data_IF_473791261427
#
_entry.id   IF_473791261427
#
_cell.length_a   1.000
_cell.length_b   1.000
_cell.length_c   1.000
_cell.angle_alpha   90.00
_cell.angle_beta   90.00
_cell.angle_gamma   90.00
#
_symmetry.space_group_name_H-M   'P 1'
#
loop_
_entity.id
_entity.type
_entity.pdbx_description
1 polymer ?
#
# COMPACT_ATOMS: atom_id res chain seq x y z
N UNK A 1 -30.49 -6.09 14.10
CA UNK A 1 -29.91 -7.13 13.26
C UNK A 1 -30.50 -6.97 11.66
N UNK A 2 -31.41 -6.12 10.86
CA UNK A 2 -31.53 -5.92 10.03
C UNK A 2 -30.46 -4.67 9.52
N UNK A 3 -30.09 -3.84 9.76
CA UNK A 3 -28.60 -3.32 9.20
C UNK A 3 -27.92 -4.41 8.79
N UNK A 4 -27.39 -5.37 9.68
CA UNK A 4 -26.18 -6.22 9.08
C UNK A 4 -26.86 -7.05 7.90
N UNK A 5 -28.52 -7.49 8.21
CA UNK A 5 -28.84 -7.73 6.32
C UNK A 5 -29.12 -7.27 5.36
N UNK A 6 -28.79 -5.90 5.30
CA UNK A 6 -29.48 -4.77 4.42
C UNK A 6 -28.33 -3.83 3.97
N UNK A 7 -26.60 -4.15 4.76
CA UNK A 7 -25.57 -3.19 4.17
C UNK A 7 -25.17 -3.94 3.19
N UNK A 8 -24.79 -2.62 2.20
CA UNK A 8 -24.34 -2.85 0.89
C UNK A 8 -23.11 -3.82 0.93
N UNK A 9 -22.63 -4.86 0.23
CA UNK A 9 -21.30 -5.26 0.51
C UNK A 9 -20.07 -4.77 -0.69
N UNK A 10 -21.03 -4.77 -2.02
CA UNK A 10 -20.55 -4.63 -3.31
C UNK A 10 -19.61 -3.20 -3.39
N UNK A 11 -20.30 -1.71 -2.62
CA UNK A 11 -19.31 -0.97 -2.76
C UNK A 11 -18.18 -0.54 -2.40
N UNK A 12 -17.33 -1.90 -2.20
CA UNK A 12 -15.72 -1.63 -0.77
C UNK A 12 -14.77 -1.93 -2.37
N UNK A 13 -15.66 -2.03 -3.78
CA UNK A 13 -14.08 -2.29 -4.74
C UNK A 13 -14.36 -1.49 -5.68
N UNK A 14 -13.00 -1.21 -5.86
CA UNK A 14 -13.07 -0.18 -7.13
C UNK A 14 -12.77 -1.27 -7.97
N UNK A 15 -13.53 -1.13 -8.98
CA UNK A 15 -13.33 -1.63 -10.71
C UNK A 15 -13.11 -0.71 -11.57
N UNK A 16 -12.23 0.32 -11.03
CA UNK A 16 -11.56 1.36 -12.74
C UNK A 16 -10.71 1.47 -12.59
N UNK A 17 -9.85 1.07 -11.47
CA UNK A 17 -8.03 1.76 -11.00
C UNK A 17 -7.38 0.25 -11.03
N UNK A 18 -7.09 0.01 -12.15
CA UNK A 18 -6.51 -1.32 -12.68
C UNK A 18 -4.98 -1.56 -11.82
N UNK A 19 -5.21 -2.10 -10.72
CA UNK A 19 -3.68 -2.54 -9.80
C UNK A 19 -3.62 -4.30 -9.33
N UNK A 20 -2.39 -4.63 -9.84
CA UNK A 20 -1.88 -5.72 -10.07
C UNK A 20 -0.83 -6.14 -9.49
N UNK A 21 -0.60 -6.11 -8.18
CA UNK A 21 0.84 -6.17 -7.33
C UNK A 21 1.54 -7.62 -7.66
N UNK A 22 2.12 -8.03 -8.05
CA UNK A 22 2.84 -9.28 -8.65
C UNK A 22 3.47 -9.93 -7.61
N UNK A 23 2.79 -10.98 -7.29
CA UNK A 23 3.66 -12.20 -6.05
C UNK A 23 4.11 -12.96 -6.54
N UNK A 24 4.03 -13.31 -7.56
CA UNK A 24 5.34 -14.57 -8.20
C UNK A 24 5.38 -14.58 -9.75
N UNK A 25 6.50 -15.01 -10.30
CA UNK A 25 6.89 -14.98 -11.48
C UNK A 25 7.02 -16.32 -11.61
N UNK A 26 5.99 -17.25 -12.97
CA UNK A 26 5.77 -18.59 -12.88
C UNK A 26 6.48 -18.46 -14.39
N UNK A 27 7.76 -19.60 -14.38
CA UNK A 27 8.10 -19.44 -16.22
C UNK A 27 8.71 -21.34 -15.66
N UNK A 28 7.78 -21.83 -16.21
CA UNK A 28 8.36 -23.43 -16.14
C UNK A 28 9.36 -23.99 -17.26
N UNK A 29 9.39 -23.31 -18.26
CA UNK A 29 9.67 -23.43 -19.06
C UNK A 29 10.23 -21.87 -20.32
N UNK A 30 11.64 -21.94 -21.19
CA UNK A 30 11.71 -20.48 -21.79
C UNK A 30 10.81 -19.87 -22.61
N UNK A 31 9.51 -20.40 -22.91
CA UNK A 31 8.63 -20.51 -23.86
C UNK A 31 7.14 -19.63 -23.35
N UNK A 32 7.24 -19.77 -21.64
CA UNK A 32 6.22 -19.30 -21.05
C UNK A 32 6.71 -18.53 -20.01
N UNK A 33 6.57 -17.37 -19.74
CA UNK A 33 6.96 -16.75 -18.49
C UNK A 33 5.07 -15.70 -18.14
N UNK A 34 4.88 -15.67 -16.96
CA UNK A 34 3.53 -15.45 -16.20
C UNK A 34 3.66 -15.00 -15.09
N UNK A 35 3.16 -13.60 -14.93
CA UNK A 35 3.20 -13.02 -13.83
C UNK A 35 1.71 -13.73 -12.65
N UNK A 36 2.02 -13.96 -12.06
CA UNK A 36 0.96 -14.64 -10.91
C UNK A 36 0.87 -13.52 -9.73
N UNK A 37 -0.43 -13.10 -9.35
CA UNK A 37 -0.74 -11.94 -8.26
C UNK A 37 -2.74 -12.54 -8.15
N UNK A 38 -2.77 -11.37 -7.41
CA UNK A 38 -3.95 -11.31 -6.75
C UNK A 38 -4.70 -9.77 -7.99
N UNK A 39 -5.91 -9.38 -8.28
CA UNK A 39 -6.10 -8.22 -9.12
C UNK A 39 -6.81 -7.37 -7.15
N UNK A 40 -5.78 -6.71 -7.53
CA UNK A 40 -6.66 -5.81 -6.16
C UNK A 40 -7.47 -4.73 -6.59
N UNK A 41 -7.10 -3.78 -7.64
CA UNK A 41 -8.55 -2.94 -7.83
C UNK A 41 -8.60 -3.07 -9.71
N UNK A 42 -10.02 -2.65 -10.21
CA UNK A 42 -9.83 -2.38 -11.83
C UNK A 42 -9.97 -4.21 -12.42
N UNK A 43 -10.33 -3.78 -13.64
CA UNK A 43 -10.42 -4.45 -14.36
C UNK A 43 -9.61 -4.86 -15.30
N UNK A 44 -9.32 -6.07 -16.30
CA UNK A 44 -7.97 -6.27 -17.09
C UNK A 44 -8.65 -7.05 -18.05
N UNK A 45 -8.36 -6.78 -19.61
CA UNK A 45 -8.86 -7.83 -20.48
C UNK A 45 -7.79 -8.39 -21.21
N UNK A 46 -7.93 -9.47 -21.88
CA UNK A 46 -7.25 -10.11 -22.91
C UNK A 46 -6.80 -8.51 -23.75
N UNK A 47 -5.61 -8.54 -24.48
CA UNK A 47 -5.53 -7.57 -25.59
C UNK A 47 -5.27 -6.09 -25.01
N UNK A 48 -5.19 -5.73 -23.21
CA UNK A 48 -5.19 -4.17 -22.68
C UNK A 48 -4.11 -3.95 -22.66
N UNK A 49 -3.82 -2.80 -22.92
CA UNK A 49 -1.83 -2.11 -22.83
C UNK A 49 -2.20 -2.03 -21.04
N UNK A 50 -0.50 -2.39 -20.63
CA UNK A 50 -0.49 -2.72 -19.22
C UNK A 50 1.09 -2.52 -19.02
N UNK A 51 1.30 -1.48 -17.92
CA UNK A 51 2.65 -0.58 -17.75
C UNK A 51 2.90 -1.54 -16.75
N UNK A 52 4.16 -2.25 -16.73
CA UNK A 52 5.01 -2.59 -15.46
C UNK A 52 5.63 -1.05 -14.54
N UNK A 53 5.06 -1.38 -13.34
CA UNK A 53 5.91 -0.44 -12.55
C UNK A 53 7.12 -0.72 -11.66
N UNK A 54 8.36 -0.73 -11.16
CA UNK A 54 8.48 0.91 -11.53
C UNK A 54 9.05 1.14 -12.70
N UNK A 55 9.24 0.34 -14.05
CA UNK A 55 10.03 0.01 -14.86
C UNK A 55 9.77 1.14 -16.14
N UNK A 56 7.97 1.33 -16.03
CA UNK A 56 7.45 2.46 -17.09
C UNK A 56 7.05 1.76 -18.36
N UNK A 57 7.99 0.49 -18.21
CA UNK A 57 7.49 -0.75 -19.60
C UNK A 57 6.00 -0.83 -19.54
N UNK A 58 5.50 -1.17 -21.33
CA UNK A 58 4.52 -1.17 -21.71
C UNK A 58 4.69 -2.88 -22.23
N UNK A 59 3.18 -3.04 -22.27
CA UNK A 59 2.79 -4.58 -23.17
C UNK A 59 1.84 -4.34 -23.38
N UNK A 60 1.25 -5.62 -23.88
CA UNK A 60 -0.11 -6.12 -24.20
C UNK A 60 0.13 -7.62 -23.05
N UNK A 61 -1.58 -7.64 -22.66
CA UNK A 61 -1.98 -8.74 -22.48
C UNK A 61 -1.93 -9.82 -22.97
N UNK A 62 -1.16 -10.97 -23.31
CA UNK A 62 -1.28 -11.75 -24.09
C UNK A 62 -2.93 -12.90 -23.85
N UNK A 63 -2.78 -13.04 -22.12
CA UNK A 63 -3.47 -14.17 -22.16
C UNK A 63 -3.73 -13.95 -20.88
N UNK A 64 -4.83 -14.63 -19.50
CA UNK A 64 -5.36 -14.51 -18.34
C UNK A 64 -5.83 -16.02 -18.51
N UNK A 65 -4.89 -16.54 -17.21
CA UNK A 65 -4.87 -17.73 -17.27
C UNK A 65 -5.19 -18.03 -15.39
N UNK A 66 -6.02 -19.01 -15.13
CA UNK A 66 -6.49 -19.68 -14.22
C UNK A 66 -6.18 -21.53 -14.01
N UNK A 67 -6.50 -22.07 -12.72
CA UNK A 67 -6.36 -23.26 -12.84
C UNK A 67 -7.47 -23.66 -13.96
N UNK A 68 -8.54 -23.19 -14.06
CA UNK A 68 -9.51 -23.70 -14.78
C UNK A 68 -9.54 -23.45 -16.41
N UNK A 69 -8.37 -22.85 -16.79
CA UNK A 69 -8.28 -22.36 -17.97
C UNK A 69 -8.28 -20.88 -18.24
N UNK A 70 -8.09 -20.48 -19.34
CA UNK A 70 -7.97 -18.92 -20.13
C UNK A 70 -9.49 -18.31 -19.66
N UNK A 71 -9.26 -16.96 -19.60
CA UNK A 71 -10.37 -15.87 -19.05
C UNK A 71 -10.15 -14.69 -20.07
N UNK A 72 -11.17 -14.39 -20.79
CA UNK A 72 -11.08 -13.16 -21.21
C UNK A 72 -10.83 -11.42 -20.81
N UNK A 73 -11.32 -11.63 -19.09
CA UNK A 73 -11.14 -10.84 -18.48
C UNK A 73 -10.60 -10.97 -16.81
N UNK A 74 -10.06 -10.30 -15.96
CA UNK A 74 -9.85 -10.21 -14.85
C UNK A 74 -10.60 -9.42 -13.89
N UNK A 75 -11.02 -9.37 -12.70
CA UNK A 75 -11.35 -8.53 -11.57
C UNK A 75 -11.22 -8.82 -10.42
N UNK A 76 -11.14 -8.09 -9.40
CA UNK A 76 -11.05 -7.87 -7.79
C UNK A 76 -11.45 -9.31 -7.46
N UNK A 77 -11.81 -9.93 -6.65
CA UNK A 77 -10.18 -9.90 -5.88
C UNK A 77 -9.82 -11.40 -6.65
N UNK A 78 -10.04 -11.70 -7.82
CA UNK A 78 -9.38 -12.78 -8.59
C UNK A 78 -7.64 -12.85 -8.08
N UNK A 79 -7.63 -14.01 -8.20
CA UNK A 79 -5.93 -14.63 -8.20
C UNK A 79 -5.84 -15.37 -9.68
N UNK A 80 -5.27 -14.65 -10.46
CA UNK A 80 -4.70 -14.99 -11.43
C UNK A 80 -3.32 -15.22 -12.34
N UNK A 81 -2.94 -15.47 -13.26
CA UNK A 81 -1.39 -15.19 -13.88
C UNK A 81 -1.98 -14.56 -15.40
N UNK A 82 -1.19 -13.59 -15.46
CA UNK A 82 -1.21 -12.83 -16.85
C UNK A 82 0.25 -12.95 -17.47
N UNK A 83 -0.21 -13.43 -18.81
CA UNK A 83 0.85 -13.15 -19.25
C UNK A 83 1.18 -11.95 -20.50
N UNK A 84 2.25 -11.60 -20.83
CA UNK A 84 2.42 -10.53 -21.78
C UNK A 84 2.65 -11.25 -22.96
N UNK A 85 2.28 -10.08 -24.37
CA UNK A 85 3.11 -10.09 -25.31
C UNK A 85 4.75 -10.29 -25.73
N UNK A 86 4.95 -9.03 -25.08
CA UNK A 86 6.46 -8.57 -25.23
C UNK A 86 6.95 -9.28 -23.85
N UNK A 87 8.90 -9.91 -24.06
CA UNK A 87 9.69 -10.19 -22.71
C UNK A 87 9.99 -9.05 -22.14
N UNK A 88 8.78 -8.22 -21.35
CA UNK A 88 9.41 -7.44 -20.33
C UNK A 88 9.79 -7.62 -18.77
N UNK A 89 10.95 -7.11 -17.81
CA UNK A 89 11.26 -7.41 -17.20
C UNK A 89 10.55 -7.13 -16.06
N UNK A 90 9.62 -8.16 -15.34
CA UNK A 90 8.42 -8.04 -13.87
C UNK A 90 9.50 -9.04 -12.75
N UNK A 91 8.88 -8.38 -11.62
CA UNK A 91 9.80 -8.78 -10.67
C UNK A 91 8.64 -8.82 -9.23
N UNK A 92 8.51 -9.70 -8.15
CA UNK A 92 7.69 -10.03 -7.14
C UNK A 92 8.00 -8.40 -6.73
N UNK A 93 7.03 -7.59 -6.18
CA UNK A 93 6.38 -6.53 -5.66
C UNK A 93 6.34 -5.39 -6.31
N UNK A 94 6.71 -5.53 -7.82
CA UNK A 94 6.27 -4.76 -8.57
C UNK A 94 4.93 -4.73 -9.29
N UNK A 95 4.23 -3.79 -10.06
CA UNK A 95 2.71 -3.68 -9.96
C UNK A 95 2.39 -3.40 -11.76
N UNK A 96 1.69 -4.30 -12.07
CA UNK A 96 0.75 -3.64 -13.22
C UNK A 96 -0.34 -2.74 -13.35
N UNK A 97 -0.37 -1.62 -14.15
CA UNK A 97 -1.10 -1.13 -14.02
C UNK A 97 -1.86 -0.59 -15.28
N UNK A 98 -3.04 0.08 -15.23
CA UNK A 98 -3.13 0.62 -16.91
C UNK A 98 -2.34 2.14 -17.19
N UNK A 99 -1.79 2.53 -18.12
CA UNK A 99 -1.14 3.54 -18.37
C UNK A 99 -1.43 4.68 -18.06
N UNK A 100 -3.03 4.64 -18.62
CA UNK A 100 -3.74 6.20 -18.48
C UNK A 100 -3.89 6.19 -16.88
N UNK A 101 -3.82 5.17 -16.37
CA UNK A 101 -4.17 5.35 -14.63
C UNK A 101 -3.17 5.06 -13.71
N UNK A 102 -2.43 5.95 -13.41
CA UNK A 102 -1.48 5.47 -12.44
C UNK A 102 -1.36 5.81 -10.66
N UNK A 103 -1.26 4.73 -10.07
CA UNK A 103 -1.27 5.10 -8.90
C UNK A 103 -0.13 6.21 -8.57
N UNK A 104 -0.39 6.52 -7.54
CA UNK A 104 1.03 7.70 -6.57
C UNK A 104 1.76 6.71 -6.42
N UNK A 105 3.12 7.76 -6.83
CA UNK A 105 4.27 6.45 -6.34
C UNK A 105 5.17 7.81 -5.83
N UNK A 106 5.92 7.28 -4.78
CA UNK A 106 6.12 8.17 -3.36
C UNK A 106 7.40 7.33 -2.49
N UNK A 107 8.07 7.96 -2.00
CA UNK A 107 8.84 7.18 -0.73
C UNK A 107 8.19 7.85 0.37
N UNK A 108 7.97 8.86 0.15
CA UNK A 108 7.01 9.77 1.61
C UNK A 108 5.68 9.86 1.55
N UNK A 109 5.19 9.86 2.70
CA UNK A 109 3.68 9.71 2.78
C UNK A 109 3.09 9.76 3.96
N UNK A 110 1.83 10.17 4.11
CA UNK A 110 1.21 9.90 5.24
C UNK A 110 0.23 8.97 5.68
N UNK A 111 -0.20 8.38 6.69
CA UNK A 111 -0.80 7.24 7.18
C UNK A 111 -1.60 7.79 8.33
N UNK A 112 -2.33 7.07 8.61
CA UNK A 112 -3.11 6.73 9.74
C UNK A 112 -2.92 5.25 10.11
N UNK A 113 -2.28 5.59 11.29
CA UNK A 113 -1.24 4.38 12.12
C UNK A 113 -2.30 3.41 13.49
N UNK A 114 -2.33 2.52 13.51
CA UNK A 114 -2.46 1.42 14.65
C UNK A 114 -1.78 1.15 15.29
N UNK A 115 -1.05 1.37 16.13
CA UNK A 115 0.17 -0.03 17.23
C UNK A 115 -0.76 -0.45 17.92
N UNK A 116 -0.17 -2.03 17.78
CA UNK A 116 -0.64 -2.80 17.92
C UNK A 116 0.66 -4.09 18.86
N UNK A 117 1.83 -3.68 19.15
CA UNK A 117 2.22 -4.01 20.06
C UNK A 117 2.50 -3.19 21.43
N UNK A 118 2.82 -4.52 22.42
CA UNK A 118 2.81 -4.16 23.75
C UNK A 118 4.11 -3.08 23.98
N UNK A 119 5.02 -3.66 23.28
CA UNK A 119 5.78 -2.39 23.49
C UNK A 119 6.08 -0.95 22.94
N UNK A 120 6.36 0.03 23.50
CA UNK A 120 5.57 1.43 23.31
C UNK A 120 6.64 1.81 21.53
N UNK A 121 6.26 2.52 20.71
CA UNK A 121 6.99 2.68 19.32
C UNK A 121 8.14 3.16 19.69
N UNK A 122 9.14 2.82 19.36
CA UNK A 122 10.68 3.49 19.16
C UNK A 122 10.58 4.05 17.55
N UNK A 123 10.72 5.64 17.72
CA UNK A 123 10.66 6.80 16.54
C UNK A 123 12.06 6.23 16.14
N UNK A 124 13.23 6.45 16.47
CA UNK A 124 14.46 5.86 16.35
C UNK A 124 14.31 4.47 15.40
N UNK A 125 13.98 3.27 15.52
CA UNK A 125 14.03 2.21 15.03
C UNK A 125 13.65 1.89 13.19
N UNK A 126 14.11 1.60 12.71
CA UNK A 126 13.17 0.95 11.46
C UNK A 126 12.79 -0.08 11.34
N UNK A 127 11.23 -0.09 10.71
CA UNK A 127 10.25 -1.15 10.39
C UNK A 127 10.86 -1.67 9.23
N UNK A 128 10.29 -2.83 9.05
CA UNK A 128 10.00 -3.35 7.58
C UNK A 128 8.72 -3.09 7.57
N UNK A 129 8.02 -2.38 6.38
CA UNK A 129 7.00 -1.83 6.13
C UNK A 129 6.75 -3.45 4.35
N UNK A 130 5.42 -3.66 4.86
CA UNK A 130 4.98 -4.50 3.75
C UNK A 130 3.66 -3.90 3.47
N UNK A 131 3.76 -3.71 2.04
CA UNK A 131 2.56 -2.97 0.98
C UNK A 131 2.52 -3.95 0.59
N UNK A 132 1.33 -4.15 -0.12
CA UNK A 132 0.67 -5.13 -1.19
C UNK A 132 1.73 -6.67 -1.37
N UNK A 133 2.50 -6.51 -2.20
CA UNK A 133 3.44 -7.56 -2.25
C UNK A 133 4.54 -7.02 -2.18
N UNK A 134 5.36 -5.93 -1.92
CA UNK A 134 6.63 -5.04 -1.73
C UNK A 134 6.65 -5.56 0.16
N UNK A 135 8.16 -5.26 0.22
CA UNK A 135 8.58 -5.53 1.54
C UNK A 135 9.92 -4.37 1.63
N UNK A 136 9.76 -3.39 2.24
CA UNK A 136 11.08 -2.42 2.08
C UNK A 136 11.32 -1.83 3.79
N UNK A 137 12.18 -1.23 3.78
CA UNK A 137 12.80 -0.99 5.19
C UNK A 137 11.90 0.85 5.13
N UNK A 138 10.90 1.37 6.67
CA UNK A 138 10.39 2.20 6.59
C UNK A 138 10.82 3.00 8.14
N UNK A 139 11.22 4.12 8.10
CA UNK A 139 11.18 5.06 9.09
C UNK A 139 9.89 6.01 9.42
N UNK A 140 9.83 6.27 10.69
CA UNK A 140 8.89 7.25 11.25
C UNK A 140 9.54 8.25 11.68
N UNK A 141 8.85 9.58 10.51
CA UNK A 141 9.82 10.79 10.62
C UNK A 141 9.10 11.57 11.53
N UNK A 142 7.81 11.85 11.51
CA UNK A 142 6.94 12.27 12.90
C UNK A 142 5.81 11.99 12.76
N UNK A 143 5.24 12.33 14.37
CA UNK A 143 3.56 11.77 14.35
C UNK A 143 2.91 13.42 14.71
N UNK A 144 1.87 13.43 13.78
CA UNK A 144 1.21 15.09 13.54
C UNK A 144 0.59 14.95 14.61
N UNK A 145 -0.51 14.35 14.93
CA UNK A 145 -1.16 13.74 16.02
C UNK A 145 -1.75 12.65 16.70
N UNK A 146 -2.15 12.19 17.47
CA UNK A 146 -2.55 11.23 18.08
C UNK A 146 -4.07 11.48 17.96
N UNK A 147 -5.14 10.62 18.33
CA UNK A 147 -6.44 10.28 17.68
C UNK A 147 -7.17 9.60 19.30
N UNK A 148 -7.92 10.69 20.23
CA UNK A 148 -8.22 9.97 21.56
C UNK A 148 -9.81 9.04 20.91
N UNK A 149 -9.78 8.08 21.40
CA UNK A 149 -10.72 6.72 20.41
C UNK A 149 -11.85 7.29 21.02
N UNK A 150 -12.00 7.82 22.69
CA UNK A 150 -13.28 8.23 22.87
C UNK A 150 -14.33 9.29 23.35
N UNK A 151 -13.85 10.64 22.51
CA UNK A 151 -13.82 12.30 22.20
C UNK A 151 -13.38 12.30 20.36
N UNK A 152 -12.71 11.77 20.03
CA UNK A 152 -12.30 11.67 18.57
C UNK A 152 -11.70 12.85 18.38
N UNK A 153 -11.60 13.36 19.34
CA UNK A 153 -10.58 14.80 19.44
C UNK A 153 -8.29 14.25 18.51
N UNK A 154 -8.58 15.31 18.12
CA UNK A 154 -7.27 15.22 18.03
C UNK A 154 -6.18 15.75 18.83
N UNK A 155 -5.17 15.50 19.56
CA UNK A 155 -4.25 15.58 20.27
C UNK A 155 -2.81 15.58 19.39
N UNK A 156 -2.29 16.86 19.98
CA UNK A 156 -0.84 16.95 19.51
C UNK A 156 0.03 18.41 19.98
N UNK A 157 1.19 17.75 20.22
CA UNK A 157 2.45 18.89 20.82
C UNK A 157 1.66 20.51 20.25
N UNK A 158 1.19 20.56 19.01
CA UNK A 158 1.22 22.20 18.72
C UNK A 158 -0.02 22.87 19.27
N UNK A 159 -0.83 22.00 19.67
CA UNK A 159 -2.46 22.40 20.30
C UNK A 159 -2.45 22.35 21.69
N UNK A 160 -1.15 21.61 22.35
CA UNK A 160 -0.62 21.73 24.01
C UNK A 160 -1.30 20.39 24.48
N UNK A 161 -2.41 19.57 24.14
CA UNK A 161 -2.68 18.63 24.60
C UNK A 161 -1.89 17.08 24.63
N UNK A 162 -0.72 17.46 23.89
CA UNK A 162 0.39 16.27 24.26
C UNK A 162 1.37 16.79 24.82
N UNK A 163 2.79 16.31 25.52
CA UNK A 163 4.19 16.58 25.43
C UNK A 163 5.00 15.49 24.34
N UNK A 164 6.38 15.71 24.13
CA UNK A 164 7.38 14.90 23.36
C UNK A 164 7.06 13.65 23.95
N UNK A 165 7.34 13.26 25.24
CA UNK A 165 7.01 12.32 25.95
C UNK A 165 5.79 11.42 25.20
N UNK A 166 5.03 12.03 25.26
CA UNK A 166 3.90 11.52 24.66
C UNK A 166 3.87 11.04 23.85
N UNK A 167 4.52 11.36 22.42
CA UNK A 167 4.86 11.06 21.14
C UNK A 167 4.77 9.55 20.85
N UNK A 168 5.56 8.59 21.52
CA UNK A 168 5.49 7.43 21.30
C UNK A 168 4.43 6.73 21.41
N UNK A 169 3.92 6.24 20.18
CA UNK A 169 2.78 5.53 20.16
C UNK A 169 2.67 4.10 21.08
N UNK A 170 1.61 3.96 21.83
CA UNK A 170 1.74 2.69 22.85
C UNK A 170 0.10 1.81 22.14
N UNK A 171 0.58 0.78 22.72
CA UNK A 171 -0.98 -0.31 22.15
C UNK A 171 -2.44 0.38 22.47
N UNK A 172 -2.87 -0.07 20.78
CA UNK A 172 -3.58 0.47 20.60
C UNK A 172 -4.72 2.08 20.47
N UNK A 173 -3.29 2.93 20.17
CA UNK A 173 -3.42 4.11 20.08
C UNK A 173 -3.17 4.33 18.21
N UNK A 174 -4.26 5.62 18.03
CA UNK A 174 -4.15 5.47 16.83
C UNK A 174 -3.66 7.09 16.80
N UNK A 175 -2.90 7.03 15.62
CA UNK A 175 -2.08 8.53 14.82
C UNK A 175 -2.25 8.81 13.71
N UNK A 176 -2.10 9.67 13.24
CA UNK A 176 -1.59 10.41 12.02
C UNK A 176 -0.17 10.42 12.02
N UNK A 177 0.70 9.96 11.17
CA UNK A 177 2.14 9.64 11.15
C UNK A 177 2.58 9.60 9.64
N UNK A 178 3.62 10.48 9.68
CA UNK A 178 4.78 10.65 8.41
C UNK A 178 6.09 9.20 8.31
N UNK A 179 5.47 8.91 6.72
CA UNK A 179 6.54 7.94 6.77
C UNK A 179 8.08 8.28 5.76
N UNK A 180 8.92 7.72 5.80
CA UNK A 180 9.84 7.84 4.52
C UNK A 180 10.65 5.82 4.56
N UNK A 181 10.23 5.95 2.89
CA UNK A 181 10.51 3.79 2.57
C UNK A 181 11.67 4.37 1.93
N UNK A 182 13.21 3.06 2.19
CA UNK A 182 14.21 2.86 1.35
C UNK A 182 13.97 2.36 0.17
N UNK A 183 12.23 2.09 -0.93
CA UNK A 183 11.94 1.86 -1.86
C UNK A 183 10.65 2.86 -2.40
N UNK A 184 10.59 3.34 -2.91
CA UNK A 184 9.32 3.86 -3.89
C UNK A 184 8.22 2.88 -4.02
N UNK A 185 7.36 3.65 -2.94
CA UNK A 185 5.93 2.23 -3.07
C UNK A 185 4.75 3.31 -3.87
N UNK A 186 3.96 2.32 -4.70
CA UNK A 186 2.95 2.56 -5.39
C UNK A 186 1.64 2.09 -5.22
N UNK A 187 1.13 3.71 -4.42
CA UNK A 187 -0.05 3.61 -3.22
C UNK A 187 -1.24 4.17 -4.02
N UNK A 188 -2.33 4.11 -3.39
CA UNK A 188 -3.97 5.04 -3.84
C UNK A 188 -4.32 5.03 -2.47
N UNK A 189 -4.95 6.29 -2.18
CA UNK A 189 -5.23 6.55 -0.78
C UNK A 189 -5.92 5.67 -0.38
N UNK A 190 -6.31 5.21 0.74
CA UNK A 190 -7.04 4.26 1.62
C UNK A 190 -8.72 3.99 1.02
N UNK A 191 -9.16 5.68 1.51
CA UNK A 191 -10.90 5.38 0.92
C UNK A 191 -10.45 5.22 -0.74
N UNK A 192 -9.96 5.82 -1.48
CA UNK A 192 -9.85 5.06 -2.95
C UNK A 192 -9.69 3.40 -2.89
N UNK A 193 -8.57 3.14 -3.12
CA UNK A 193 -8.45 2.00 -3.02
C UNK A 193 -7.91 1.27 -1.50
N UNK A 194 -8.83 0.60 -0.79
CA UNK A 194 -8.44 -0.45 -0.08
C UNK A 194 -7.42 -1.33 0.38
N UNK A 195 -7.05 -2.04 -0.94
CA UNK A 195 -5.61 -2.72 -1.22
C UNK A 195 -4.79 -2.28 -1.21
N UNK A 196 -4.35 -1.20 -2.12
CA UNK A 196 -3.08 -0.67 -2.54
C UNK A 196 -3.16 0.58 -1.20
N UNK A 197 -3.80 1.08 -0.45
CA UNK A 197 -4.05 1.91 0.44
C UNK A 197 -3.46 1.70 1.66
N UNK A 198 -3.27 0.06 2.04
CA UNK A 198 -3.07 -0.31 3.29
C UNK A 198 -1.75 -1.29 3.57
N UNK A 199 -1.11 -0.48 4.70
CA UNK A 199 0.31 -1.65 5.28
C UNK A 199 0.40 -2.21 6.67
N UNK A 200 1.46 -3.09 6.53
CA UNK A 200 1.58 -3.31 8.07
C UNK A 200 3.58 -2.73 8.16
N UNK A 201 3.45 -2.96 9.44
CA UNK A 201 4.61 -2.61 10.20
C UNK A 201 5.26 -3.22 10.71
N UNK A 202 6.42 -4.24 10.47
CA UNK A 202 6.65 -5.57 11.34
C UNK A 202 8.07 -4.92 11.63
N UNK A 203 8.65 -5.52 12.98
CA UNK A 203 9.89 -5.43 14.03
C UNK A 203 10.46 -6.48 13.31
N UNK A 204 11.87 -5.64 12.40
CA UNK A 204 12.55 -6.36 11.89
C UNK A 204 13.66 -7.40 13.23
N UNK A 205 13.72 -7.31 14.13
CA UNK A 205 14.06 -8.43 14.98
C UNK A 205 13.20 -9.31 15.52
N UNK A 206 11.83 -9.33 15.71
CA UNK A 206 10.51 -10.37 16.15
C UNK A 206 10.30 -10.91 15.48
N UNK A 207 10.42 -10.08 13.98
CA UNK A 207 9.46 -10.67 13.01
C UNK A 207 8.06 -10.20 13.30
N UNK A 208 7.34 -9.69 14.30
CA UNK A 208 6.00 -9.44 14.68
C UNK A 208 5.45 -7.96 13.62
N UNK A 209 4.03 -8.21 13.53
CA UNK A 209 3.08 -7.22 13.21
C UNK A 209 3.11 -6.28 14.01
N UNK A 210 3.77 -4.69 14.28
CA UNK A 210 4.16 -3.86 15.12
C UNK A 210 3.12 -2.87 15.01
N UNK A 211 2.65 -3.03 13.63
CA UNK A 211 1.65 -1.66 13.07
C UNK A 211 0.66 -1.90 11.79
N UNK A 212 -0.39 -1.27 12.00
CA UNK A 212 -1.37 -1.83 10.81
C UNK A 212 -1.27 0.09 10.12
N UNK A 213 -1.73 0.05 8.95
CA UNK A 213 -1.24 1.65 8.53
C UNK A 213 -2.55 1.89 7.43
N UNK A 214 -3.23 2.63 7.04
CA UNK A 214 -4.09 3.72 6.17
C UNK A 214 -3.51 4.77 5.46
N UNK A 215 -3.25 4.39 4.01
CA UNK A 215 -2.32 5.71 3.74
C UNK A 215 -3.12 6.58 3.67
N UNK A 216 -3.51 8.33 3.93
CA UNK A 216 -3.94 9.14 3.45
C UNK A 216 -3.72 9.90 2.22
N UNK A 217 -2.45 10.08 1.84
CA UNK A 217 -1.77 10.43 0.66
C UNK A 217 -0.21 10.87 0.35
N UNK A 218 0.56 11.11 -0.14
CA UNK A 218 2.33 11.42 -0.32
C UNK A 218 1.62 12.51 0.43
N UNK A 219 3.32 13.23 1.06
CA UNK A 219 3.57 14.55 1.70
C UNK A 219 3.95 15.56 0.94
N UNK A 220 2.77 16.55 1.02
CA UNK A 220 2.78 17.75 0.52
C UNK A 220 4.89 18.53 0.74
N UNK A 221 4.74 19.01 -0.51
CA UNK A 221 6.97 19.35 -0.44
C UNK A 221 7.15 20.46 0.31
N UNK A 222 5.59 21.21 0.83
CA UNK A 222 5.28 22.41 1.37
C UNK A 222 5.81 22.12 3.16
N UNK A 223 5.42 20.55 3.18
CA UNK A 223 5.59 20.47 4.89
C UNK A 223 6.91 19.89 5.15
N UNK A 224 7.83 19.50 4.09
CA UNK A 224 9.12 18.44 3.83
C UNK A 224 9.68 19.60 4.48
N UNK A 225 9.94 20.55 3.60
CA UNK A 225 10.99 22.42 3.45
C UNK A 225 11.17 22.85 5.74
N UNK A 226 9.88 22.40 6.36
CA UNK A 226 9.63 23.17 7.43
C UNK A 226 10.67 22.39 8.56
N UNK A 227 10.81 20.98 8.51
CA UNK A 227 11.81 20.75 9.04
C UNK A 227 13.05 20.70 9.10
N UNK A 228 13.94 21.04 7.92
CA UNK A 228 15.13 20.96 7.92
C UNK A 228 15.54 22.37 8.16
N UNK A 229 14.91 23.58 7.83
CA UNK A 229 15.17 24.66 8.71
C UNK A 229 14.86 25.18 9.99
N UNK A 230 14.75 24.34 10.74
CA UNK A 230 14.71 24.13 12.26
C UNK A 230 16.04 23.58 13.09
N UNK A 231 16.71 22.78 12.22
CA UNK A 231 18.06 22.14 12.07
C UNK A 231 19.29 22.74 12.12
N UNK A 232 19.27 24.22 12.05
CA UNK A 232 20.35 25.24 12.14
C UNK A 232 20.49 26.33 13.52
#
# INVERSE_FOLDING_TARGET
>A
MDFLETVPIDQDRNFEDFRYPVQYVLRPNLDFRGFCGKVASGIVRKGDTVMALPSGKTSKVKSIVTYDGELDYAFPPQCVTITLEDEIDVSRGEMLVHPDNLPIADRNFEAMLVWMDEEPMDASKQFYIKHTTNLTRARVDSIRYKVNVNTMEQLSVDNGKLTTDDLPMKLNEIARVVFTTGKELFFDPYQKNKQTGAFILIDPITNNTSAVGMIIDRVDARDMVTEDALAV
#
